data_IF_056295366453
#
_entry.id   IF_056295366453
#
_cell.length_a   1.000
_cell.length_b   1.000
_cell.length_c   1.000
_cell.angle_alpha   90.00
_cell.angle_beta   90.00
_cell.angle_gamma   90.00
#
_symmetry.space_group_name_H-M   'P 1'
#
loop_
_entity.id
_entity.type
_entity.pdbx_description
1 polymer ?
#
# COMPACT_ATOMS: atom_id res chain seq x y z
N UNK A 1 3.52 0.13 -41.90
CA UNK A 1 4.67 -0.61 -42.83
C UNK A 1 5.76 -1.13 -42.38
N UNK A 2 6.37 -1.86 -42.39
CA UNK A 2 7.34 -2.72 -41.74
C UNK A 2 8.96 -2.79 -42.33
N UNK A 3 10.27 -2.86 -41.61
CA UNK A 3 11.05 -3.23 -41.84
C UNK A 3 11.99 -3.59 -40.33
N UNK A 4 12.09 -4.97 -39.47
CA UNK A 4 13.41 -6.34 -40.33
C UNK A 4 12.65 -7.08 -40.02
N UNK A 5 13.51 -7.61 -41.36
CA UNK A 5 13.25 -9.61 -41.40
C UNK A 5 14.94 -9.58 -41.10
N UNK A 6 14.90 -10.97 -40.66
CA UNK A 6 16.30 -11.35 -41.35
C UNK A 6 16.07 -13.55 -40.28
N UNK A 7 16.02 -13.95 -41.08
CA UNK A 7 16.22 -15.81 -40.90
C UNK A 7 17.15 -16.46 -41.26
N UNK A 8 17.76 -18.01 -40.98
CA UNK A 8 18.23 -18.48 -41.01
C UNK A 8 18.65 -19.56 -39.88
N UNK A 9 17.71 -20.93 -39.42
CA UNK A 9 18.17 -22.24 -40.43
C UNK A 9 19.32 -22.83 -39.70
N UNK A 10 19.41 -24.08 -38.86
CA UNK A 10 18.55 -25.01 -39.35
C UNK A 10 19.36 -26.76 -38.67
N UNK A 11 18.62 -27.05 -37.84
CA UNK A 11 19.22 -28.64 -37.57
C UNK A 11 18.76 -28.99 -36.07
N UNK A 12 18.36 -29.91 -36.08
CA UNK A 12 18.06 -31.30 -34.81
C UNK A 12 18.76 -32.53 -35.36
N UNK A 13 18.18 -33.71 -34.83
CA UNK A 13 18.26 -33.75 -33.76
C UNK A 13 18.91 -34.90 -32.80
N UNK A 14 18.61 -35.03 -31.42
CA UNK A 14 19.32 -36.02 -30.43
C UNK A 14 18.26 -36.33 -29.24
N UNK A 15 17.99 -37.88 -29.82
CA UNK A 15 17.27 -38.98 -29.08
C UNK A 15 18.52 -40.09 -27.97
N UNK A 16 17.89 -39.36 -27.07
CA UNK A 16 18.26 -40.22 -25.79
C UNK A 16 17.34 -40.55 -24.42
N UNK A 17 17.12 -42.11 -24.52
CA UNK A 17 16.12 -42.72 -23.47
C UNK A 17 15.87 -42.65 -22.16
N UNK A 18 14.43 -42.65 -21.53
CA UNK A 18 14.32 -43.29 -20.75
C UNK A 18 15.26 -43.33 -19.00
N UNK A 19 14.32 -43.03 -18.11
CA UNK A 19 14.20 -43.99 -16.97
C UNK A 19 13.16 -43.70 -15.87
N UNK A 20 12.38 -44.47 -16.05
CA UNK A 20 11.92 -45.06 -14.38
C UNK A 20 11.08 -44.30 -13.59
N UNK A 21 9.81 -43.71 -13.15
CA UNK A 21 8.70 -43.95 -12.14
C UNK A 21 9.40 -43.65 -10.71
N UNK A 22 9.28 -43.36 -9.44
CA UNK A 22 8.38 -43.19 -8.49
C UNK A 22 7.55 -42.79 -7.93
N UNK A 23 6.37 -43.20 -7.66
CA UNK A 23 5.15 -42.82 -7.14
C UNK A 23 5.66 -42.38 -5.34
N UNK A 24 5.24 -40.87 -5.21
CA UNK A 24 4.69 -41.18 -3.56
C UNK A 24 3.36 -40.20 -3.26
N UNK A 25 2.96 -40.85 -2.46
CA UNK A 25 1.52 -40.47 -2.03
C UNK A 25 1.67 -39.80 -0.42
N UNK A 26 1.14 -38.66 -0.55
CA UNK A 26 0.56 -37.89 0.60
C UNK A 26 -0.45 -36.66 1.06
N UNK A 27 -1.73 -37.87 0.87
CA UNK A 27 -3.04 -37.23 1.08
C UNK A 27 -2.71 -36.55 2.93
N UNK A 28 -2.82 -35.40 2.91
CA UNK A 28 -2.84 -34.64 4.85
C UNK A 28 -3.77 -33.54 5.03
N UNK A 29 -4.76 -34.48 4.95
CA UNK A 29 -6.03 -33.13 5.84
C UNK A 29 -5.69 -31.62 6.75
N UNK A 30 -6.61 -30.64 6.07
CA UNK A 30 -6.59 -29.75 7.08
C UNK A 30 -7.92 -29.85 7.65
N UNK A 31 -8.11 -29.84 9.18
CA UNK A 31 -9.05 -30.10 9.77
C UNK A 31 -9.97 -28.13 9.93
N UNK A 32 -11.20 -28.14 9.95
CA UNK A 32 -11.66 -26.46 10.58
C UNK A 32 -12.37 -27.35 11.44
N UNK A 33 -11.31 -26.80 13.03
CA UNK A 33 -12.09 -26.30 14.02
C UNK A 33 -13.04 -24.96 14.07
N UNK A 34 -14.03 -24.99 14.08
CA UNK A 34 -15.37 -23.99 14.22
C UNK A 34 -15.47 -23.93 15.70
N UNK A 35 -14.79 -23.43 16.57
CA UNK A 35 -15.22 -23.21 18.03
C UNK A 35 -16.24 -21.88 18.62
N UNK A 36 -16.86 -21.43 18.79
CA UNK A 36 -18.27 -20.59 19.26
C UNK A 36 -17.63 -20.34 20.90
N UNK A 37 -18.24 -18.71 21.05
CA UNK A 37 -18.85 -18.56 22.16
C UNK A 37 -18.13 -17.58 23.86
N UNK A 38 -18.69 -16.93 23.76
CA UNK A 38 -18.94 -15.93 24.98
C UNK A 38 -17.82 -16.07 26.33
N UNK A 39 -17.53 -15.03 26.63
CA UNK A 39 -17.89 -14.41 27.82
C UNK A 39 -17.40 -13.06 28.27
N UNK A 40 -18.12 -12.45 29.19
CA UNK A 40 -18.10 -10.78 29.91
C UNK A 40 -17.30 -10.52 31.01
N UNK A 41 -16.68 -8.84 30.94
CA UNK A 41 -16.60 -8.37 32.22
C UNK A 41 -15.63 -8.89 33.05
N UNK A 42 -14.88 -8.01 33.62
CA UNK A 42 -14.76 -7.37 35.26
C UNK A 42 -13.87 -6.72 35.39
N UNK A 43 -13.90 -5.28 36.19
CA UNK A 43 -13.44 -4.15 36.59
C UNK A 43 -12.88 -4.48 37.93
N UNK A 44 -11.89 -3.95 37.62
CA UNK A 44 -11.12 -2.85 40.19
C UNK A 44 -10.94 -4.15 40.61
N UNK A 45 -9.29 -3.77 41.00
CA UNK A 45 -8.67 -2.84 41.85
C UNK A 45 -7.46 -2.52 42.40
N UNK A 46 -7.04 -1.97 42.86
CA UNK A 46 -5.22 -2.12 44.02
C UNK A 46 -4.65 -1.07 43.66
N UNK A 47 -3.78 -0.81 45.38
CA UNK A 47 -3.10 0.16 45.02
C UNK A 47 -1.66 0.26 46.11
N UNK A 48 -0.98 0.82 45.62
CA UNK A 48 0.47 1.06 45.75
C UNK A 48 1.64 0.35 46.90
N UNK A 49 2.78 0.77 46.86
CA UNK A 49 4.29 0.61 47.75
C UNK A 49 4.67 -0.68 47.88
N UNK A 50 6.18 -0.85 48.54
CA UNK A 50 6.99 -0.39 48.19
C UNK A 50 8.34 -0.47 49.46
N UNK A 51 9.27 -0.40 48.89
CA UNK A 51 10.51 -0.31 49.64
C UNK A 51 11.65 -1.30 49.05
N UNK A 52 13.20 -1.66 48.80
CA UNK A 52 14.12 -0.73 48.89
C UNK A 52 15.41 -1.06 48.36
N UNK A 53 16.63 -0.95 48.74
CA UNK A 53 17.40 0.45 49.57
C UNK A 53 18.71 0.81 48.86
N UNK A 54 19.44 1.75 49.60
CA UNK A 54 20.21 2.07 49.08
C UNK A 54 21.45 4.19 49.52
N UNK A 55 21.62 3.97 50.62
CA UNK A 55 21.98 5.75 51.17
C UNK A 55 23.37 5.75 51.54
N UNK A 56 24.06 6.89 51.73
CA UNK A 56 24.76 7.14 52.37
C UNK A 56 26.61 7.65 51.24
N UNK A 57 27.45 8.69 51.82
CA UNK A 57 27.18 9.83 53.05
C UNK A 57 28.30 10.49 52.49
N UNK A 58 27.92 12.58 52.70
CA UNK A 58 28.30 12.57 53.55
C UNK A 58 29.58 13.19 53.86
N UNK A 59 29.84 14.56 54.66
CA UNK A 59 30.14 15.54 54.43
C UNK A 59 32.01 16.15 55.46
N UNK A 60 32.45 16.54 55.06
CA UNK A 60 32.92 17.73 56.26
C UNK A 60 34.28 18.52 55.80
N UNK A 61 34.76 19.20 56.53
CA UNK A 61 35.56 20.62 56.19
C UNK A 61 36.81 21.02 57.58
N UNK A 62 38.17 21.15 57.04
CA UNK A 62 39.13 21.63 57.83
C UNK A 62 40.44 22.52 57.37
N UNK A 63 40.58 23.66 58.31
CA UNK A 63 42.18 24.56 58.35
C UNK A 63 42.18 25.67 57.12
N UNK A 64 42.17 26.67 57.96
CA UNK A 64 42.75 27.09 58.57
C UNK A 64 44.33 27.23 58.64
N UNK A 65 45.20 28.25 58.69
CA UNK A 65 46.63 29.07 59.62
C UNK A 65 47.70 29.00 58.39
N UNK A 66 48.11 30.22 58.56
CA UNK A 66 49.25 31.25 58.60
C UNK A 66 50.53 30.70 57.38
N UNK A 67 51.65 31.43 57.55
CA UNK A 67 51.76 32.49 57.49
C UNK A 67 53.21 33.26 56.43
N UNK A 68 52.95 34.11 55.93
CA UNK A 68 54.69 34.60 56.34
C UNK A 68 54.61 36.38 55.90
N UNK A 69 55.33 37.18 56.03
CA UNK A 69 55.51 38.56 55.96
C UNK A 69 56.43 38.62 54.78
N UNK A 70 56.87 39.49 54.15
CA UNK A 70 57.25 40.75 53.97
C UNK A 70 57.16 42.08 53.78
N UNK A 71 57.31 42.91 54.46
CA UNK A 71 56.99 44.74 54.33
C UNK A 71 58.00 45.54 53.43
N UNK A 72 57.08 46.56 53.06
CA UNK A 72 58.16 47.94 52.82
C UNK A 72 57.16 49.17 53.33
N UNK A 73 57.38 49.79 53.85
CA UNK A 73 56.55 51.09 54.00
C UNK A 73 56.73 51.92 53.09
N UNK A 74 55.95 52.86 52.09
CA UNK A 74 56.08 54.03 51.53
C UNK A 74 55.30 55.19 51.39
N UNK A 75 54.87 55.91 52.77
CA UNK A 75 53.83 56.83 52.44
C UNK A 75 53.84 57.95 51.13
N UNK A 76 52.68 58.06 50.90
CA UNK A 76 52.73 59.25 49.69
C UNK A 76 51.29 59.64 49.59
N UNK A 77 50.54 60.30 50.28
CA UNK A 77 49.28 61.23 50.00
C UNK A 77 49.26 61.79 48.74
N UNK A 78 47.99 61.72 47.63
CA UNK A 78 47.66 62.07 46.55
C UNK A 78 46.72 62.07 45.40
N UNK A 79 45.32 62.90 45.97
CA UNK A 79 44.42 62.91 44.78
C UNK A 79 43.45 61.89 44.32
N UNK A 80 42.29 61.92 44.78
CA UNK A 80 40.62 61.33 44.23
C UNK A 80 40.59 60.95 43.01
N UNK A 81 39.69 60.49 42.16
CA UNK A 81 38.91 60.16 41.01
C UNK A 81 39.50 59.50 40.07
N UNK A 82 39.35 57.84 39.86
CA UNK A 82 39.49 57.23 38.98
C UNK A 82 38.09 55.86 39.05
N UNK A 83 37.85 56.43 38.40
CA UNK A 83 36.26 55.10 38.02
C UNK A 83 36.72 53.78 38.34
N UNK A 84 35.98 52.88 39.19
CA UNK A 84 35.35 51.47 38.92
C UNK A 84 34.32 51.30 39.66
N UNK A 85 33.14 51.90 39.13
CA UNK A 85 31.39 50.72 39.70
C UNK A 85 30.85 51.18 38.72
N UNK A 86 31.17 50.48 37.65
CA UNK A 86 29.46 49.90 36.93
C UNK A 86 29.73 48.67 37.00
N UNK A 87 28.98 48.73 38.39
CA UNK A 87 28.39 47.37 38.64
C UNK A 87 27.84 46.18 37.48
N UNK A 88 28.18 45.01 36.92
CA UNK A 88 27.15 44.05 36.03
C UNK A 88 26.26 44.35 36.22
N UNK A 89 25.13 44.90 36.18
CA UNK A 89 23.54 44.42 36.17
C UNK A 89 22.74 43.59 35.57
N UNK A 90 23.21 42.48 35.50
CA UNK A 90 22.28 41.43 34.56
C UNK A 90 20.88 41.17 35.39
N UNK A 91 19.93 42.13 33.96
CA UNK A 91 18.57 42.47 34.28
C UNK A 91 18.05 41.28 34.94
N UNK A 92 17.21 42.10 36.14
CA UNK A 92 16.54 41.13 36.79
C UNK A 92 15.03 40.55 36.23
N UNK A 93 14.97 39.10 36.01
CA UNK A 93 13.68 38.54 35.20
C UNK A 93 12.52 38.91 35.32
N UNK A 94 11.76 39.68 34.63
CA UNK A 94 10.47 40.40 34.12
C UNK A 94 9.41 39.40 34.03
N UNK A 95 7.97 39.01 34.46
CA UNK A 95 6.99 38.42 33.86
C UNK A 95 6.72 39.18 32.41
N UNK A 96 6.24 37.74 31.69
CA UNK A 96 6.13 38.25 30.51
C UNK A 96 4.95 39.22 29.92
N UNK A 97 3.98 39.97 30.73
CA UNK A 97 3.55 40.92 30.19
C UNK A 97 3.84 42.70 31.01
N UNK A 98 4.85 42.37 31.42
CA UNK A 98 5.72 43.83 32.07
C UNK A 98 6.18 44.33 30.39
N UNK A 99 5.83 45.72 30.52
CA UNK A 99 6.00 46.87 29.48
C UNK A 99 7.20 46.97 28.40
N UNK A 100 8.53 46.61 29.40
CA UNK A 100 9.43 46.49 28.69
C UNK A 100 9.91 44.97 27.83
N UNK A 101 9.34 44.45 27.69
CA UNK A 101 8.92 43.08 26.88
C UNK A 101 7.76 43.14 25.89
N UNK A 102 7.09 44.69 25.71
CA UNK A 102 6.77 44.99 24.67
C UNK A 102 6.92 44.73 23.19
N UNK A 103 8.29 45.14 23.41
CA UNK A 103 9.17 45.56 21.80
C UNK A 103 9.34 43.89 21.58
N UNK A 104 9.61 43.36 22.54
CA UNK A 104 10.15 41.70 22.38
C UNK A 104 8.36 40.45 21.86
N UNK A 105 7.66 41.41 22.73
CA UNK A 105 6.31 40.58 22.27
C UNK A 105 5.63 41.10 21.01
N UNK A 106 6.29 42.14 20.70
CA UNK A 106 5.62 42.77 18.85
C UNK A 106 6.51 42.01 17.98
N UNK A 107 7.89 41.88 18.27
CA UNK A 107 8.51 41.55 17.06
C UNK A 107 8.24 39.85 17.31
N UNK A 108 8.34 39.01 18.11
CA UNK A 108 8.12 37.40 18.32
C UNK A 108 6.56 37.77 17.42
N UNK A 109 5.59 37.96 17.85
CA UNK A 109 4.32 38.16 17.04
C UNK A 109 3.93 38.19 15.99
N UNK A 110 5.10 39.29 15.32
CA UNK A 110 5.63 39.57 13.96
C UNK A 110 5.98 38.60 13.48
N UNK A 111 6.74 37.92 13.67
CA UNK A 111 8.21 36.85 12.97
C UNK A 111 6.84 35.61 13.05
N UNK A 112 6.18 35.27 14.37
CA UNK A 112 4.88 33.98 14.37
C UNK A 112 4.04 34.43 13.19
N UNK A 113 3.12 35.49 13.39
CA UNK A 113 2.13 35.46 11.99
C UNK A 113 3.16 34.99 10.79
N UNK A 114 4.10 36.29 10.45
CA UNK A 114 4.89 35.83 9.50
C UNK A 114 5.62 34.27 8.73
N UNK A 115 5.86 33.50 9.73
CA UNK A 115 6.37 32.26 9.55
C UNK A 115 4.85 31.33 9.44
N UNK A 116 3.83 31.90 10.12
CA UNK A 116 2.64 30.73 9.99
C UNK A 116 2.21 31.20 8.83
N UNK A 117 1.90 32.38 8.37
CA UNK A 117 1.35 32.93 7.18
C UNK A 117 2.43 32.14 5.71
N UNK A 118 3.67 32.53 6.05
CA UNK A 118 4.83 31.42 5.03
C UNK A 118 4.24 30.12 4.48
N UNK A 119 4.27 29.12 6.25
CA UNK A 119 3.81 28.33 6.08
C UNK A 119 2.25 27.49 5.66
N UNK A 120 1.12 28.70 5.55
CA UNK A 120 -0.26 28.72 5.43
C UNK A 120 0.22 28.29 3.65
N UNK A 121 0.72 29.47 2.95
CA UNK A 121 0.69 29.55 1.90
C UNK A 121 1.55 28.51 1.04
N UNK A 122 2.84 27.91 1.26
CA UNK A 122 3.15 26.61 1.06
C UNK A 122 2.67 25.68 1.53
N UNK A 123 1.84 25.32 2.63
CA UNK A 123 1.15 23.95 2.00
C UNK A 123 -0.41 24.46 1.52
N UNK A 124 -0.90 25.15 1.07
CA UNK A 124 -1.76 25.72 -0.27
C UNK A 124 -1.14 25.59 -1.50
N UNK A 125 0.08 26.03 -1.90
CA UNK A 125 0.74 25.59 -2.72
C UNK A 125 0.78 24.30 -3.21
N UNK A 126 1.45 23.31 -2.15
CA UNK A 126 1.42 22.06 -2.40
C UNK A 126 -0.39 20.94 -2.11
N UNK A 127 -1.13 21.57 -1.42
CA UNK A 127 -2.78 21.35 -1.81
C UNK A 127 -3.20 21.32 -3.06
N UNK A 128 -2.33 22.59 -3.68
CA UNK A 128 -2.99 23.18 -5.15
C UNK A 128 -2.67 22.15 -5.84
N UNK A 129 -1.50 21.40 -6.08
CA UNK A 129 -0.95 20.35 -6.53
C UNK A 129 -1.90 19.03 -6.91
N UNK A 130 -1.84 18.46 -4.99
CA UNK A 130 -2.80 17.51 -4.78
C UNK A 130 -4.10 17.56 -5.65
N UNK A 131 -5.13 18.91 -5.83
CA UNK A 131 -6.30 18.71 -6.64
C UNK A 131 -5.94 18.22 -8.10
N UNK A 132 -4.94 19.37 -8.29
CA UNK A 132 -4.66 19.55 -9.87
C UNK A 132 -4.12 18.09 -10.31
N UNK A 133 -3.81 17.23 -9.57
CA UNK A 133 -3.80 15.53 -9.95
C UNK A 133 -4.98 14.99 -10.53
N UNK A 134 -6.34 15.05 -9.39
CA UNK A 134 -7.60 14.31 -10.12
C UNK A 134 -7.88 15.13 -11.23
N UNK A 135 -7.76 16.19 -11.77
CA UNK A 135 -8.02 16.56 -12.95
C UNK A 135 -7.52 15.42 -13.57
N UNK A 136 -6.67 14.42 -13.88
CA UNK A 136 -6.55 13.58 -14.75
C UNK A 136 -6.84 12.58 -14.63
N UNK A 137 -7.30 12.03 -13.66
CA UNK A 137 -7.59 10.40 -13.08
C UNK A 137 -8.09 9.98 -14.30
N UNK A 138 -9.34 10.38 -14.89
CA UNK A 138 -9.73 9.68 -16.19
C UNK A 138 -8.80 9.15 -17.39
N UNK A 139 -7.66 10.17 -17.47
CA UNK A 139 -6.76 9.83 -18.68
C UNK A 139 -5.48 9.08 -18.38
N UNK A 140 -5.41 9.13 -16.98
CA UNK A 140 -4.21 8.45 -16.52
C UNK A 140 -4.58 6.76 -15.91
N UNK A 141 -5.60 6.15 -15.95
CA UNK A 141 -6.56 4.91 -15.68
C UNK A 141 -5.85 3.85 -16.26
N UNK A 142 -5.34 4.24 -17.52
CA UNK A 142 -4.70 3.33 -18.64
C UNK A 142 -3.30 3.22 -17.83
N UNK A 143 -2.72 3.75 -16.66
CA UNK A 143 -1.27 3.60 -16.07
C UNK A 143 -1.60 2.69 -14.92
N UNK A 144 -3.07 1.93 -14.58
CA UNK A 144 -3.41 1.29 -13.85
C UNK A 144 -3.47 -0.13 -14.57
N UNK A 145 -2.12 -0.57 -14.92
CA UNK A 145 -2.06 -2.16 -15.62
C UNK A 145 -2.79 -3.01 -14.70
N UNK A 146 -3.58 -4.17 -16.07
CA UNK A 146 -3.94 -5.18 -15.46
C UNK A 146 -3.66 -6.24 -16.54
N UNK A 147 -3.56 -7.33 -16.16
CA UNK A 147 -2.71 -8.17 -16.81
C UNK A 147 -3.88 -9.18 -17.43
N UNK A 148 -3.65 -9.68 -18.51
CA UNK A 148 -4.87 -10.99 -18.87
C UNK A 148 -3.86 -12.04 -19.78
N UNK A 149 -3.89 -13.07 -19.06
CA UNK A 149 -3.31 -14.11 -19.25
C UNK A 149 -3.99 -15.23 -19.78
N UNK A 150 -4.24 -15.67 -20.90
CA UNK A 150 -4.92 -16.99 -21.60
C UNK A 150 -4.01 -18.18 -21.48
N UNK A 151 -4.48 -19.52 -20.63
CA UNK A 151 -4.07 -20.52 -20.91
C UNK A 151 -4.82 -22.27 -21.11
N UNK A 152 -5.73 -20.99 -21.56
CA UNK A 152 -7.39 -22.46 -21.94
C UNK A 152 -6.86 -22.83 -23.56
N UNK A 153 -6.58 -24.39 -22.73
CA UNK A 153 -6.20 -25.23 -24.48
C UNK A 153 -4.80 -25.10 -24.65
N UNK A 154 -3.50 -24.24 -23.69
CA UNK A 154 -2.25 -23.83 -23.84
C UNK A 154 -1.70 -24.95 -23.54
N UNK A 155 -1.72 -25.68 -22.45
CA UNK A 155 -0.35 -26.54 -21.45
C UNK A 155 -1.65 -27.53 -21.39
N UNK A 156 -0.33 -28.62 -21.34
CA UNK A 156 -0.74 -29.71 -21.18
C UNK A 156 -1.52 -29.96 -19.96
N UNK A 157 -2.93 -31.30 -20.08
CA UNK A 157 -2.96 -31.78 -20.90
C UNK A 157 -3.93 -31.74 -22.50
N UNK A 158 -4.46 -29.95 -21.97
CA UNK A 158 -5.85 -29.75 -22.36
C UNK A 158 -5.12 -29.53 -23.92
N UNK A 159 -4.28 -29.04 -24.17
CA UNK A 159 -3.59 -28.41 -25.12
C UNK A 159 -3.65 -29.32 -26.16
N UNK A 160 -3.70 -31.03 -25.89
CA UNK A 160 -3.95 -32.53 -26.72
C UNK A 160 -5.59 -32.83 -26.96
N UNK A 161 -6.13 -32.36 -26.12
CA UNK A 161 -7.89 -32.32 -25.83
C UNK A 161 -8.45 -32.34 -27.18
N UNK A 162 -8.39 -31.67 -28.56
CA UNK A 162 -9.09 -31.73 -29.50
C UNK A 162 -9.93 -30.69 -29.90
N UNK A 163 -10.28 -30.18 -28.18
CA UNK A 163 -11.01 -29.04 -28.35
C UNK A 163 -10.85 -27.83 -27.86
N UNK A 164 -11.41 -26.85 -29.17
CA UNK A 164 -10.95 -25.60 -29.75
C UNK A 164 -11.42 -24.64 -28.28
N UNK A 165 -10.24 -24.01 -27.78
CA UNK A 165 -10.04 -22.91 -27.05
C UNK A 165 -11.76 -21.43 -27.41
N UNK A 166 -12.55 -21.65 -26.14
CA UNK A 166 -13.29 -20.65 -26.71
C UNK A 166 -13.16 -19.51 -25.58
N UNK A 167 -13.32 -20.04 -24.06
CA UNK A 167 -13.23 -18.71 -22.93
C UNK A 167 -11.71 -17.61 -23.09
N UNK A 168 -10.86 -18.36 -23.44
CA UNK A 168 -9.52 -17.54 -23.35
C UNK A 168 -9.61 -16.44 -24.26
N UNK A 169 -9.77 -16.95 -25.92
CA UNK A 169 -9.64 -16.04 -27.08
C UNK A 169 -10.51 -14.88 -26.67
N UNK A 170 -11.85 -15.26 -26.16
CA UNK A 170 -13.15 -13.73 -26.39
C UNK A 170 -12.68 -12.67 -24.73
N UNK A 171 -12.34 -13.42 -23.88
CA UNK A 171 -11.50 -12.14 -22.83
C UNK A 171 -10.34 -11.47 -23.40
N UNK A 172 -9.62 -12.56 -24.16
CA UNK A 172 -8.09 -11.90 -24.22
C UNK A 172 -9.07 -10.35 -25.38
N UNK A 173 -9.81 -11.10 -26.48
CA UNK A 173 -10.41 -10.07 -27.21
C UNK A 173 -11.57 -8.81 -26.92
N UNK A 174 -11.42 -9.31 -25.63
CA UNK A 174 -12.91 -8.45 -24.80
C UNK A 174 -11.96 -7.01 -24.22
N UNK A 175 -10.67 -7.26 -23.81
CA UNK A 175 -9.29 -7.05 -23.15
C UNK A 175 -8.81 -5.83 -24.55
N UNK A 176 -8.29 -6.48 -25.61
CA UNK A 176 -8.42 -5.11 -26.62
C UNK A 176 -8.71 -4.30 -27.19
N UNK A 177 -10.07 -4.39 -27.33
CA UNK A 177 -11.66 -4.17 -27.91
C UNK A 177 -11.42 -2.73 -26.89
N UNK A 178 -11.56 -3.75 -25.14
CA UNK A 178 -11.89 -2.11 -24.71
C UNK A 178 -10.14 -0.93 -24.60
N UNK A 179 -9.22 -1.46 -24.60
CA UNK A 179 -8.37 -0.03 -24.84
C UNK A 179 -8.39 0.16 -26.41
N UNK A 180 -8.80 -0.16 -27.11
CA UNK A 180 -9.35 0.25 -28.85
C UNK A 180 -10.35 1.47 -28.37
N UNK A 181 -10.85 1.30 -27.75
CA UNK A 181 -12.29 1.99 -27.55
C UNK A 181 -12.31 3.68 -27.30
N UNK A 182 -11.11 4.33 -27.32
CA UNK A 182 -10.97 5.49 -27.09
C UNK A 182 -11.65 6.36 -25.91
N UNK A 183 -11.93 5.76 -24.35
CA UNK A 183 -12.81 5.36 -23.54
C UNK A 183 -11.75 5.45 -22.57
N UNK A 184 -12.11 6.26 -21.15
CA UNK A 184 -11.03 5.97 -19.76
C UNK A 184 -10.99 4.66 -19.40
N UNK A 185 -9.97 3.71 -19.63
CA UNK A 185 -10.08 2.58 -19.31
C UNK A 185 -9.15 1.92 -18.53
N UNK A 186 -9.06 0.69 -18.08
CA UNK A 186 -7.34 0.16 -16.99
C UNK A 186 -6.75 -0.03 -17.96
N UNK A 187 -4.88 -0.28 -17.86
CA UNK A 187 -3.83 -1.13 -18.70
C UNK A 187 -4.15 -1.65 -19.12
N UNK A 188 -5.47 -2.50 -19.41
CA UNK A 188 -5.14 -3.99 -19.88
C UNK A 188 -4.45 -4.57 -20.96
N UNK A 189 -3.06 -5.34 -20.21
CA UNK A 189 -2.14 -5.55 -20.80
C UNK A 189 -2.59 -7.01 -21.11
N UNK A 190 -2.67 -7.82 -22.30
CA UNK A 190 -2.53 -9.60 -22.86
C UNK A 190 -1.15 -9.82 -23.02
N UNK A 191 -0.68 -10.56 -22.34
CA UNK A 191 0.41 -11.34 -22.33
C UNK A 191 0.59 -13.01 -22.60
N UNK A 192 1.63 -13.30 -23.54
CA UNK A 192 1.57 -14.55 -23.61
C UNK A 192 2.05 -15.82 -22.36
N UNK A 193 1.56 -16.88 -22.11
CA UNK A 193 1.88 -17.78 -21.48
C UNK A 193 3.40 -17.61 -21.10
N UNK A 194 4.07 -18.05 -21.91
CA UNK A 194 5.97 -17.97 -22.23
C UNK A 194 5.86 -17.43 -21.56
N UNK A 195 5.77 -15.93 -20.83
CA UNK A 195 6.43 -14.91 -20.09
C UNK A 195 5.86 -15.10 -18.68
N UNK A 196 5.68 -16.10 -18.17
CA UNK A 196 5.30 -16.57 -16.84
C UNK A 196 5.66 -18.53 -16.89
N UNK A 197 6.64 -18.79 -17.69
CA UNK A 197 7.17 -20.05 -17.95
C UNK A 197 5.96 -21.07 -17.81
N UNK A 198 4.53 -20.60 -18.14
CA UNK A 198 3.33 -21.27 -18.66
C UNK A 198 2.91 -22.08 -17.65
N UNK A 199 2.70 -21.10 -15.86
CA UNK A 199 2.62 -21.67 -14.50
C UNK A 199 1.81 -20.40 -14.20
N UNK A 200 0.47 -20.50 -14.04
CA UNK A 200 -0.84 -19.49 -13.24
C UNK A 200 -0.09 -19.10 -11.77
N UNK A 201 0.75 -19.54 -11.32
CA UNK A 201 1.24 -18.88 -10.20
C UNK A 201 2.57 -18.04 -10.56
N UNK A 202 3.22 -18.25 -11.42
CA UNK A 202 3.70 -16.90 -11.87
C UNK A 202 3.16 -15.60 -11.75
N UNK A 203 1.98 -15.80 -11.96
CA UNK A 203 1.36 -14.23 -12.73
C UNK A 203 0.98 -13.91 -11.41
N UNK A 204 0.55 -14.56 -10.27
CA UNK A 204 0.30 -14.35 -9.24
C UNK A 204 1.52 -13.46 -8.37
N UNK A 205 2.60 -14.60 -8.98
CA UNK A 205 4.21 -13.81 -8.25
C UNK A 205 4.12 -11.93 -8.66
N UNK A 206 4.35 -12.50 -10.26
CA UNK A 206 4.24 -10.93 -10.61
C UNK A 206 3.34 -9.57 -10.01
N UNK A 207 2.01 -9.88 -9.58
CA UNK A 207 0.83 -9.30 -9.08
C UNK A 207 1.62 -9.00 -7.55
N UNK A 208 1.91 -9.81 -7.04
CA UNK A 208 2.64 -9.80 -5.92
C UNK A 208 4.18 -8.84 -5.35
N UNK A 209 4.50 -8.72 -6.42
CA UNK A 209 6.38 -8.02 -7.26
C UNK A 209 5.68 -6.69 -7.37
N UNK A 210 4.31 -6.71 -7.62
CA UNK A 210 3.80 -5.50 -8.10
C UNK A 210 3.78 -4.67 -9.55
N UNK A 211 4.26 -5.64 -10.16
CA UNK A 211 4.53 -5.33 -11.91
C UNK A 211 3.32 -4.71 -12.13
N UNK A 212 1.75 -5.76 -11.54
CA UNK A 212 0.53 -5.58 -12.21
C UNK A 212 -0.54 -5.09 -10.87
N UNK A 213 -1.25 -4.41 -11.30
CA UNK A 213 -2.14 -4.03 -10.15
C UNK A 213 -2.95 -5.00 -9.97
N UNK A 214 -3.69 -5.67 -10.53
CA UNK A 214 -4.10 -6.91 -10.80
C UNK A 214 -4.01 -8.18 -11.86
N UNK A 215 -4.53 -8.87 -12.10
CA UNK A 215 -4.21 -9.95 -13.34
C UNK A 215 -5.83 -10.85 -13.19
N UNK A 216 -6.06 -10.85 -14.49
CA UNK A 216 -7.26 -12.22 -15.08
C UNK A 216 -6.69 -12.99 -15.78
N UNK A 217 -6.56 -14.57 -14.56
CA UNK A 217 -5.86 -15.71 -15.24
C UNK A 217 -7.14 -16.56 -15.77
N UNK A 218 -7.18 -16.37 -17.41
CA UNK A 218 -8.10 -18.24 -18.05
C UNK A 218 -7.42 -19.24 -17.44
N UNK A 219 -8.03 -19.89 -16.49
CA UNK A 219 -7.33 -21.37 -16.25
C UNK A 219 -7.38 -22.31 -17.23
N UNK A 220 -6.30 -22.67 -17.51
CA UNK A 220 -6.00 -23.86 -18.86
C UNK A 220 -7.18 -24.85 -19.11
N UNK A 221 -7.58 -25.57 -18.41
CA UNK A 221 -8.81 -26.37 -18.38
C UNK A 221 -10.68 -25.72 -18.54
N UNK A 222 -10.45 -23.86 -18.92
CA UNK A 222 -11.59 -23.40 -18.75
C UNK A 222 -12.97 -24.07 -19.87
N UNK A 223 -12.35 -23.83 -21.24
CA UNK A 223 -13.17 -24.67 -22.39
C UNK A 223 -13.27 -25.86 -22.10
N UNK A 224 -12.31 -26.60 -21.36
CA UNK A 224 -12.39 -27.81 -21.50
C UNK A 224 -13.19 -28.47 -20.82
N UNK A 225 -13.45 -28.22 -19.49
CA UNK A 225 -14.14 -28.64 -18.42
C UNK A 225 -15.99 -27.89 -19.15
N UNK A 226 -15.77 -26.73 -19.12
CA UNK A 226 -17.33 -26.47 -20.12
C UNK A 226 -17.85 -27.24 -20.91
N UNK A 227 -16.53 -27.87 -22.22
CA UNK A 227 -17.18 -29.30 -22.60
C UNK A 227 -17.33 -30.13 -22.18
N UNK A 228 -16.82 -30.82 -21.41
CA UNK A 228 -17.13 -31.59 -20.28
C UNK A 228 -18.39 -31.64 -19.53
N UNK A 229 -18.60 -30.69 -19.10
CA UNK A 229 -19.98 -30.54 -18.61
C UNK A 229 -20.99 -30.96 -19.04
N UNK A 230 -21.02 -30.15 -20.58
CA UNK A 230 -22.51 -30.27 -21.62
C UNK A 230 -22.43 -32.18 -21.72
N UNK A 231 -21.42 -32.25 -22.31
CA UNK A 231 -21.30 -33.98 -23.17
C UNK A 231 -21.61 -34.83 -21.49
N UNK A 232 -20.92 -34.78 -20.93
CA UNK A 232 -21.17 -36.07 -19.81
C UNK A 232 -22.40 -35.45 -18.59
N UNK A 233 -22.80 -34.21 -18.62
CA UNK A 233 -23.93 -34.23 -17.90
C UNK A 233 -23.26 -34.14 -16.18
N UNK A 234 -22.28 -33.41 -15.97
CA UNK A 234 -21.59 -33.00 -14.64
C UNK A 234 -21.94 -31.97 -13.91
N UNK A 235 -22.76 -32.95 -12.97
CA UNK A 235 -23.56 -31.60 -12.19
C UNK A 235 -22.87 -31.29 -10.93
N UNK A 236 -21.36 -31.46 -10.59
CA UNK A 236 -20.25 -30.80 -9.83
C UNK A 236 -19.62 -29.68 -10.97
N UNK A 237 -20.03 -29.30 -11.95
CA UNK A 237 -19.07 -28.30 -12.78
C UNK A 237 -19.65 -26.98 -12.14
N UNK A 238 -18.49 -25.88 -11.40
CA UNK A 238 -18.27 -24.91 -10.83
C UNK A 238 -18.00 -23.93 -12.17
N UNK A 239 -19.05 -22.71 -12.54
CA UNK A 239 -18.20 -22.07 -13.30
C UNK A 239 -17.33 -20.86 -12.89
N UNK A 240 -16.94 -20.46 -11.47
CA UNK A 240 -15.80 -20.34 -10.96
C UNK A 240 -14.85 -20.86 -11.07
N UNK A 241 -14.61 -22.25 -11.61
CA UNK A 241 -13.07 -22.48 -11.76
C UNK A 241 -12.84 -22.11 -12.74
N UNK A 242 -13.01 -21.36 -13.94
CA UNK A 242 -12.98 -21.35 -15.53
C UNK A 242 -12.15 -19.88 -15.47
N UNK A 243 -11.86 -18.73 -14.66
CA UNK A 243 -11.50 -18.12 -14.31
C UNK A 243 -10.91 -17.18 -13.29
N UNK A 244 -9.68 -16.45 -12.77
CA UNK A 244 -9.11 -16.05 -11.88
C UNK A 244 -8.89 -14.58 -11.61
N UNK A 245 -9.83 -13.65 -10.92
CA UNK A 245 -9.30 -12.48 -10.40
C UNK A 245 -8.09 -12.29 -9.65
N UNK A 246 -6.94 -11.95 -9.74
CA UNK A 246 -5.65 -11.72 -8.64
C UNK A 246 -5.34 -10.38 -8.29
N UNK A 247 -5.42 -9.68 -7.31
CA UNK A 247 -4.92 -8.64 -6.83
C UNK A 247 -4.07 -8.57 -5.45
N UNK A 248 -4.14 -7.44 -5.07
CA UNK A 248 -3.99 -6.91 -3.66
C UNK A 248 -4.34 -5.56 -3.65
N UNK A 249 -5.35 -5.67 -2.28
CA UNK A 249 -5.38 -4.48 -1.76
C UNK A 249 -4.88 -3.69 -0.98
N UNK A 250 -4.10 -4.62 -0.44
CA UNK A 250 -2.94 -3.75 0.55
C UNK A 250 -1.88 -3.17 -0.23
N UNK A 251 -2.14 -2.85 -1.44
CA UNK A 251 -0.84 -2.09 -2.39
C UNK A 251 -1.71 -0.44 -2.01
N UNK A 252 -2.56 -0.39 -1.86
CA UNK A 252 -3.57 0.49 -1.92
C UNK A 252 -4.89 0.52 -1.81
N UNK A 253 -5.46 0.64 -0.78
CA UNK A 253 -7.16 0.12 -0.36
C UNK A 253 -7.87 0.96 -1.38
N UNK A 254 -7.48 2.65 -1.03
CA UNK A 254 -8.50 3.52 -1.49
C UNK A 254 -8.29 3.14 -3.10
N UNK A 255 -7.53 3.44 -3.72
CA UNK A 255 -6.83 3.15 -5.49
C UNK A 255 -7.91 1.86 -5.79
N UNK A 256 -7.49 0.82 -5.05
CA UNK A 256 -8.32 -0.14 -5.32
C UNK A 256 -9.85 -0.36 -5.52
N UNK A 257 -10.88 0.71 -4.32
CA UNK A 257 -12.01 0.55 -4.54
C UNK A 257 -12.80 1.61 -5.46
N UNK A 258 -11.77 2.98 -5.60
CA UNK A 258 -12.37 4.03 -6.39
C UNK A 258 -12.38 3.64 -8.02
N UNK A 259 -11.57 3.34 -8.14
CA UNK A 259 -10.88 3.25 -9.73
C UNK A 259 -10.68 2.37 -10.22
N UNK A 260 -10.20 0.92 -9.53
CA UNK A 260 -9.51 -0.58 -10.50
C UNK A 260 -11.22 -1.14 -9.98
N UNK A 261 -11.59 -1.54 -9.11
CA UNK A 261 -12.55 -2.67 -9.22
C UNK A 261 -13.98 -2.37 -9.63
N UNK A 262 -14.02 -0.83 -9.89
CA UNK A 262 -15.06 -0.27 -10.03
C UNK A 262 -15.33 -0.20 -11.69
N UNK A 263 -14.27 -0.54 -12.83
CA UNK A 263 -13.63 -1.61 -14.08
C UNK A 263 -13.73 -2.53 -13.77
N UNK A 264 -13.28 -3.43 -13.29
CA UNK A 264 -13.10 -4.47 -13.22
C UNK A 264 -14.68 -5.62 -13.06
N UNK A 265 -14.99 -4.62 -12.24
CA UNK A 265 -16.41 -5.65 -11.75
C UNK A 265 -17.20 -5.89 -12.71
N UNK A 266 -17.52 -4.55 -13.92
CA UNK A 266 -18.60 -4.49 -15.48
C UNK A 266 -17.43 -5.25 -16.33
N UNK A 267 -16.26 -5.52 -16.50
CA UNK A 267 -15.59 -6.20 -17.23
C UNK A 267 -15.64 -7.74 -16.77
N UNK A 268 -15.79 -7.84 -15.88
CA UNK A 268 -15.77 -9.61 -15.76
C UNK A 268 -17.53 -10.13 -15.66
N UNK A 269 -18.34 -9.30 -15.64
CA UNK A 269 -19.82 -9.42 -15.87
C UNK A 269 -19.76 -9.36 -17.41
N UNK A 270 -19.17 -8.76 -18.38
CA UNK A 270 -19.90 -8.59 -19.67
C UNK A 270 -18.88 -9.78 -20.26
N UNK A 271 -17.68 -9.74 -20.27
CA UNK A 271 -16.90 -11.13 -20.25
C UNK A 271 -17.48 -12.98 -20.26
N UNK A 272 -18.32 -12.43 -18.78
CA UNK A 272 -19.03 -13.56 -18.21
C UNK A 272 -20.06 -13.95 -19.77
N UNK A 273 -20.97 -12.86 -19.65
CA UNK A 273 -22.29 -12.52 -20.29
C UNK A 273 -21.98 -12.57 -22.09
N UNK A 274 -20.40 -12.69 -22.85
CA UNK A 274 -20.67 -12.84 -24.14
C UNK A 274 -19.89 -14.65 -24.17
N UNK A 275 -19.18 -14.49 -23.02
CA UNK A 275 -18.61 -16.15 -23.67
C UNK A 275 -19.89 -16.90 -23.00
N UNK A 276 -21.09 -16.51 -22.30
CA UNK A 276 -22.19 -17.40 -21.80
C UNK A 276 -22.98 -17.76 -23.26
N UNK A 277 -23.32 -16.30 -23.83
CA UNK A 277 -23.92 -16.39 -25.21
C UNK A 277 -23.45 -17.12 -26.01
N UNK A 278 -22.32 -17.13 -26.83
CA UNK A 278 -21.44 -17.30 -27.54
C UNK A 278 -21.39 -19.36 -27.50
N UNK A 279 -21.19 -19.29 -26.29
CA UNK A 279 -21.54 -20.70 -25.63
C UNK A 279 -22.53 -21.68 -26.26
N UNK A 280 -23.78 -21.07 -25.25
CA UNK A 280 -24.73 -21.33 -25.20
C UNK A 280 -25.39 -21.53 -27.09
N UNK A 281 -25.32 -20.24 -27.39
CA UNK A 281 -25.67 -20.33 -29.46
C UNK A 281 -24.98 -21.90 -29.50
N UNK A 282 -23.69 -22.09 -29.84
CA UNK A 282 -22.76 -23.38 -30.28
C UNK A 282 -23.17 -24.64 -29.87
N UNK A 283 -23.78 -24.56 -28.32
CA UNK A 283 -23.86 -25.97 -27.81
C UNK A 283 -25.59 -26.24 -27.67
N UNK A 284 -26.44 -25.17 -28.28
CA UNK A 284 -27.95 -25.45 -28.78
C UNK A 284 -27.67 -25.62 -29.86
N UNK A 285 -26.94 -24.84 -30.80
CA UNK A 285 -26.96 -25.96 -32.28
C UNK A 285 -26.73 -27.62 -32.36
N UNK A 286 -25.72 -27.49 -31.47
CA UNK A 286 -25.44 -28.93 -31.68
C UNK A 286 -26.44 -29.97 -31.02
N UNK A 287 -27.08 -29.52 -29.73
CA UNK A 287 -28.34 -30.23 -29.42
C UNK A 287 -29.74 -30.20 -29.94
N UNK A 288 -29.55 -29.78 -31.23
CA UNK A 288 -30.73 -29.99 -32.29
C UNK A 288 -30.45 -31.01 -32.75
N UNK A 289 -29.22 -31.70 -33.03
CA UNK A 289 -28.74 -32.94 -33.51
C UNK A 289 -28.67 -34.67 -32.35
N UNK A 290 -28.17 -33.68 -31.22
CA UNK A 290 -27.71 -35.09 -30.25
C UNK A 290 -28.81 -34.35 -28.98
N UNK A 291 -29.97 -35.78 -28.75
CA UNK A 291 -30.64 -36.24 -27.96
C UNK A 291 -30.18 -36.18 -26.28
N UNK A 292 -28.74 -36.73 -26.57
CA UNK A 292 -27.71 -37.08 -24.89
C UNK A 292 -27.68 -36.04 -24.54
N UNK A 293 -26.52 -34.79 -25.32
CA UNK A 293 -26.37 -33.92 -24.85
C UNK A 293 -27.39 -33.02 -24.62
N UNK A 294 -29.05 -33.00 -25.01
CA UNK A 294 -30.07 -32.10 -24.40
C UNK A 294 -30.50 -32.76 -23.33
N UNK A 295 -30.37 -33.98 -22.88
CA UNK A 295 -30.86 -34.51 -21.56
C UNK A 295 -29.98 -34.12 -20.28
N UNK A 296 -28.34 -33.98 -20.61
CA UNK A 296 -27.17 -33.75 -20.08
C UNK A 296 -27.29 -31.94 -19.98
N UNK A 297 -27.66 -31.18 -20.69
CA UNK A 297 -27.67 -29.80 -20.66
C UNK A 297 -29.22 -29.43 -19.01
N UNK A 298 -29.91 -30.30 -19.50
CA UNK A 298 -31.08 -29.86 -18.16
C UNK A 298 -30.78 -30.65 -16.71
N UNK A 299 -29.16 -31.24 -16.56
CA UNK A 299 -28.06 -31.47 -15.46
C UNK A 299 -27.70 -30.43 -15.17
N UNK A 300 -27.01 -29.58 -15.87
CA UNK A 300 -26.58 -28.53 -15.81
C UNK A 300 -26.58 -27.43 -16.36
N UNK A 301 -27.21 -26.64 -16.10
CA UNK A 301 -28.01 -25.43 -16.13
C UNK A 301 -26.88 -24.41 -15.72
N UNK A 302 -25.98 -24.72 -14.75
CA UNK A 302 -25.13 -23.68 -14.51
C UNK A 302 -23.81 -23.71 -16.03
N UNK A 303 -23.69 -24.48 -16.47
CA UNK A 303 -22.97 -24.97 -17.70
C UNK A 303 -23.46 -24.16 -19.03
N UNK A 304 -24.46 -23.53 -19.03
CA UNK A 304 -25.40 -22.55 -19.71
C UNK A 304 -25.11 -21.08 -19.43
N UNK A 305 -26.09 -21.19 -18.18
CA UNK A 305 -25.73 -19.61 -17.16
C UNK A 305 -25.02 -20.06 -16.15
N UNK A 306 -23.63 -18.94 -15.35
CA UNK A 306 -23.40 -18.30 -16.46
C UNK A 306 -22.46 -18.49 -17.37
N UNK A 307 -22.44 -20.46 -17.47
CA UNK A 307 -21.31 -20.80 -18.11
C UNK A 307 -19.68 -20.69 -17.46
N UNK A 308 -19.25 -19.62 -17.61
CA UNK A 308 -18.18 -19.49 -17.03
C UNK A 308 -18.17 -18.01 -15.40
N UNK A 309 -17.44 -18.13 -14.75
CA UNK A 309 -17.37 -17.03 -13.79
C UNK A 309 -15.91 -16.84 -13.35
N UNK A 310 -15.43 -15.80 -12.45
CA UNK A 310 -14.59 -15.67 -11.96
C UNK A 310 -14.20 -15.65 -10.79
N UNK A 311 -13.22 -16.45 -10.15
CA UNK A 311 -12.89 -16.67 -8.92
C UNK A 311 -11.96 -15.10 -7.99
N UNK A 312 -12.47 -14.79 -6.80
CA UNK A 312 -11.50 -13.65 -6.54
C UNK A 312 -10.31 -14.21 -5.68
N UNK A 313 -8.87 -13.82 -5.78
CA UNK A 313 -7.78 -14.29 -4.95
C UNK A 313 -7.00 -13.11 -4.60
N UNK A 314 -7.14 -12.34 -3.40
CA UNK A 314 -6.63 -10.91 -2.65
C UNK A 314 -5.13 -11.56 -2.08
N UNK A 315 -4.18 -11.71 -2.99
CA UNK A 315 -2.78 -11.86 -2.20
C UNK A 315 -2.26 -11.19 -1.28
N UNK A 316 -2.90 -10.12 -0.46
CA UNK A 316 -2.39 -9.51 0.81
C UNK A 316 -3.63 -8.35 1.05
N UNK A 317 -4.77 -8.93 1.72
CA UNK A 317 -6.14 -8.49 2.53
C UNK A 317 -5.31 -6.63 3.19
N UNK A 318 -5.72 -5.53 2.91
CA UNK A 318 -5.55 -4.92 3.72
C UNK A 318 -6.08 -5.11 5.60
N UNK A 319 -5.54 -5.41 6.28
CA UNK A 319 -5.69 -5.32 7.53
C UNK A 319 -4.57 -5.24 8.75
N UNK A 320 -5.06 -4.64 9.87
CA UNK A 320 -6.23 -4.36 10.14
C UNK A 320 -6.76 -3.01 9.53
N UNK A 321 -8.16 -2.45 9.62
CA UNK A 321 -8.55 -1.43 8.77
C UNK A 321 -8.21 -0.19 10.08
N UNK A 322 -8.08 -0.55 11.41
CA UNK A 322 -7.31 0.40 12.08
C UNK A 322 -5.74 1.22 11.67
N UNK A 323 -5.54 0.46 10.93
CA UNK A 323 -4.74 1.28 10.24
C UNK A 323 -4.51 2.33 9.04
N UNK A 324 -5.72 2.55 8.43
CA UNK A 324 -6.06 3.24 7.76
C UNK A 324 -5.54 4.62 8.17
N UNK A 325 -6.35 5.40 9.12
CA UNK A 325 -5.99 6.45 9.76
C UNK A 325 -4.32 7.33 9.25
N UNK A 326 -3.45 6.05 10.35
CA UNK A 326 -2.14 6.12 10.19
C UNK A 326 -1.77 6.01 8.52
N UNK A 327 -1.99 5.25 7.67
CA UNK A 327 -1.31 5.63 6.14
C UNK A 327 -2.18 6.50 5.32
N UNK A 328 -3.22 7.00 5.75
CA UNK A 328 -3.76 8.62 4.98
C UNK A 328 -3.29 9.88 5.30
N UNK A 329 -3.63 9.95 6.66
CA UNK A 329 -3.79 11.31 6.96
C UNK A 329 -2.26 11.96 8.11
N UNK A 330 -2.15 10.48 8.83
CA UNK A 330 -1.31 10.60 10.25
C UNK A 330 -0.10 10.72 9.92
N UNK A 331 0.29 10.17 8.56
CA UNK A 331 1.75 10.77 8.29
C UNK A 331 1.94 12.53 7.77
N UNK A 332 1.08 13.31 7.41
CA UNK A 332 1.25 14.11 7.47
C UNK A 332 1.17 15.37 8.88
N UNK A 333 0.32 14.68 10.20
CA UNK A 333 0.17 15.20 10.91
C UNK A 333 1.66 14.80 11.57
N UNK A 334 2.61 14.04 11.52
CA UNK A 334 3.50 13.27 11.86
C UNK A 334 4.55 14.08 11.81
N UNK A 335 4.92 14.61 10.39
CA UNK A 335 5.98 15.66 9.50
C UNK A 335 5.41 17.19 10.10
N UNK A 336 4.28 17.60 10.15
CA UNK A 336 3.49 18.84 10.93
C UNK A 336 4.09 18.91 12.53
N UNK A 337 4.29 18.14 13.39
CA UNK A 337 4.48 18.41 14.26
C UNK A 337 5.92 17.92 14.88
N UNK A 338 6.28 16.94 14.24
CA UNK A 338 7.87 16.66 14.65
C UNK A 338 8.59 17.74 13.44
N UNK A 339 8.61 18.10 12.18
CA UNK A 339 9.32 19.03 11.70
C UNK A 339 8.85 20.43 11.73
N UNK A 340 7.43 20.82 11.18
CA UNK A 340 7.30 22.41 10.67
C UNK A 340 7.17 22.88 12.29
N UNK A 341 6.25 22.44 13.33
CA UNK A 341 6.17 22.87 14.64
C UNK A 341 7.18 23.22 15.66
N UNK A 342 7.81 22.14 16.02
CA UNK A 342 9.72 22.14 16.43
C UNK A 342 10.35 23.22 16.07
N UNK A 343 10.89 23.30 14.62
CA UNK A 343 11.79 23.85 14.03
C UNK A 343 11.29 25.19 13.73
N UNK A 344 10.45 25.54 13.52
CA UNK A 344 9.88 26.79 12.96
C UNK A 344 9.73 28.17 14.52
N UNK A 345 9.03 26.97 15.81
CA UNK A 345 9.00 27.56 17.01
C UNK A 345 10.05 28.24 17.51
N UNK A 346 11.22 27.09 17.50
CA UNK A 346 12.07 27.24 18.36
C UNK A 346 13.22 28.40 18.59
N UNK A 347 13.12 29.08 17.25
CA UNK A 347 13.88 30.21 17.16
C UNK A 347 13.10 31.33 17.94
N UNK A 348 11.91 31.74 17.85
CA UNK A 348 10.78 32.44 18.51
C UNK A 348 11.20 32.36 19.93
N UNK A 349 10.94 31.00 20.71
CA UNK A 349 11.61 30.69 21.75
C UNK A 349 12.56 31.29 22.65
N UNK A 350 13.34 31.11 21.86
CA UNK A 350 15.14 31.39 22.42
C UNK A 350 15.27 32.76 22.45
N UNK A 351 14.13 33.72 21.19
CA UNK A 351 14.55 35.45 21.49
C UNK A 351 13.79 35.61 22.73
N UNK A 352 12.94 34.90 23.76
CA UNK A 352 12.47 35.62 25.04
C UNK A 352 13.42 34.95 26.24
N UNK A 353 14.47 33.97 25.79
CA UNK A 353 15.52 33.87 26.35
C UNK A 353 16.83 34.25 26.29
N UNK A 354 17.56 35.23 25.36
CA UNK A 354 18.64 36.04 25.42
C UNK A 354 18.42 37.03 25.51
N UNK A 355 18.79 37.56 26.26
CA UNK A 355 18.85 39.17 26.89
C UNK A 355 19.83 40.07 26.16
N UNK A 356 19.36 40.28 24.68
CA UNK A 356 19.50 41.28 23.39
C UNK A 356 18.92 42.44 23.55
N UNK A 357 19.13 43.15 24.64
CA UNK A 357 18.69 45.06 24.90
C UNK A 357 17.55 44.25 25.77
N UNK A 358 16.57 43.70 26.45
CA UNK A 358 15.63 43.73 27.25
C UNK A 358 15.90 42.16 28.56
N UNK A 359 15.38 42.19 29.47
CA UNK A 359 15.76 41.28 30.73
C UNK A 359 15.37 40.02 29.96
N UNK A 360 15.65 39.20 30.76
CA UNK A 360 15.25 37.32 30.14
C UNK A 360 13.59 37.38 30.68
N UNK A 361 13.07 36.80 30.28
CA UNK A 361 11.92 35.93 30.79
C UNK A 361 11.55 35.51 32.04
N UNK A 362 10.72 35.76 32.98
CA UNK A 362 10.94 34.51 34.48
C UNK A 362 9.57 33.84 34.00
N UNK A 363 9.65 32.45 33.56
CA UNK A 363 8.60 31.87 34.37
C UNK A 363 8.04 31.48 35.06
#
# INVERSE_FOLDING_TARGET
>A
MPIFARAGDGRGPLVADNAATTMMNQDSRYDNGIDTNSSQNRSSDGTRQASANGQEKDSEAAGSGSNDNNGSKGDGEGNDARDEEQQDQRPTPVGFWHPSLKHVRREAMTKWTITTAVLMAFILSVLSIYWGVFTRVEQNLSSLVVYVIDFDGQIAPYNTTGVTPLVGPQIVQMANRMVASGKPHLGFGSLPVSDFDHDPIQVRQAVYNFDAWAAIIINPNATSMLYSAVQNGNTSYDPLGACQLVYSDARDDTNWFDFIYPQLAPFMTEATTMVGQEWTRMVMQNATTDNALLQNLQRVPQALSPAIGFSMYNLRPFYPYTSIPAVSIGLIYLIIISFFSFAFYLPIHFKYLKPEGHPPLKF
#
